data_IF_558578599465
#
_entry.id   IF_558578599465
#
_cell.length_a   1.000
_cell.length_b   1.000
_cell.length_c   1.000
_cell.angle_alpha   90.00
_cell.angle_beta   90.00
_cell.angle_gamma   90.00
#
_symmetry.space_group_name_H-M   'P 1'
#
loop_
_entity.id
_entity.type
_entity.pdbx_description
1 polymer ?
#
# COMPACT_ATOMS: atom_id res chain seq x y z
N UNK A 1 5.33 42.16 6.29
CA UNK A 1 5.13 41.88 7.59
C UNK A 1 3.64 41.24 7.98
N UNK A 2 2.87 41.34 7.77
CA UNK A 2 1.66 40.76 8.14
C UNK A 2 0.93 39.61 7.09
N UNK A 3 1.41 40.03 5.93
CA UNK A 3 1.01 39.30 4.43
C UNK A 3 1.90 37.73 4.66
N UNK A 4 3.26 38.17 5.05
CA UNK A 4 4.12 36.85 4.63
C UNK A 4 3.62 35.86 5.84
N UNK A 5 3.38 36.34 7.12
CA UNK A 5 3.00 35.23 8.12
C UNK A 5 1.90 34.68 8.07
N UNK A 6 0.66 35.62 6.85
CA UNK A 6 -0.52 34.73 6.29
C UNK A 6 -0.07 33.23 5.47
N UNK A 7 0.83 33.94 5.10
CA UNK A 7 1.09 33.07 3.58
C UNK A 7 1.83 31.44 4.31
N UNK A 8 2.89 31.75 4.98
CA UNK A 8 3.07 30.79 5.73
C UNK A 8 2.38 29.61 6.60
N UNK A 9 1.15 30.33 7.34
CA UNK A 9 0.51 29.58 8.00
C UNK A 9 -1.08 29.03 7.14
N UNK A 10 -0.93 29.27 5.67
CA UNK A 10 -1.87 28.45 4.93
C UNK A 10 -0.90 27.57 4.97
N UNK A 11 0.30 27.87 3.71
CA UNK A 11 0.83 26.64 3.97
C UNK A 11 1.13 25.44 4.60
N UNK A 12 1.16 25.68 5.57
CA UNK A 12 1.32 24.90 7.14
C UNK A 12 0.08 24.51 7.34
N UNK A 13 -1.23 24.85 7.30
CA UNK A 13 -2.44 23.66 7.13
C UNK A 13 -2.41 23.32 5.76
N UNK A 14 -2.04 23.88 4.44
CA UNK A 14 -2.27 22.68 3.51
C UNK A 14 -1.78 21.38 3.66
N UNK A 15 -0.02 21.41 4.25
CA UNK A 15 0.62 20.33 4.50
C UNK A 15 0.30 19.27 5.45
N UNK A 16 -0.44 20.16 6.56
CA UNK A 16 -1.17 18.95 7.70
C UNK A 16 -2.07 18.68 7.20
N UNK A 17 -2.98 19.16 6.29
CA UNK A 17 -4.80 18.60 5.48
C UNK A 17 -4.17 17.24 4.89
N UNK A 18 -2.48 17.65 4.01
CA UNK A 18 -2.21 16.67 3.35
C UNK A 18 -1.75 15.37 3.77
N UNK A 19 -1.31 15.49 5.06
CA UNK A 19 -0.62 14.81 5.94
C UNK A 19 -1.28 13.91 6.63
N UNK A 20 -2.69 14.21 7.13
CA UNK A 20 -4.02 13.47 7.64
C UNK A 20 -4.85 12.66 7.03
N UNK A 21 -5.29 13.10 6.02
CA UNK A 21 -5.61 12.79 4.66
C UNK A 21 -4.88 11.54 3.76
N UNK A 22 -3.67 11.51 4.15
CA UNK A 22 -2.79 10.34 3.88
C UNK A 22 -2.77 9.45 4.86
N UNK A 23 -2.25 9.60 6.81
CA UNK A 23 -2.81 9.10 7.63
C UNK A 23 -3.91 8.47 7.64
N UNK A 24 -4.79 8.93 7.48
CA UNK A 24 -6.33 8.68 7.04
C UNK A 24 -6.67 7.14 6.00
N UNK A 25 -6.17 7.06 5.47
CA UNK A 25 -6.18 6.35 3.96
C UNK A 25 -5.14 4.99 4.32
N UNK A 26 -3.98 5.24 4.74
CA UNK A 26 -3.41 3.98 5.60
C UNK A 26 -4.06 3.18 6.82
N UNK A 27 -4.31 4.08 7.04
CA UNK A 27 -5.30 3.77 8.86
C UNK A 27 -6.57 3.24 8.54
N UNK A 28 -6.81 3.43 7.25
CA UNK A 28 -8.31 2.68 6.75
C UNK A 28 -7.96 1.58 6.08
N UNK A 29 -7.06 1.29 5.21
CA UNK A 29 -6.05 0.08 4.40
C UNK A 29 -5.91 -0.79 5.70
N UNK A 30 -4.69 -0.84 6.46
CA UNK A 30 -4.37 -1.26 7.52
C UNK A 30 -5.25 -1.94 8.71
N UNK A 31 -6.37 -1.41 8.84
CA UNK A 31 -7.26 -1.79 9.79
C UNK A 31 -8.58 -1.63 9.78
N UNK A 32 -9.60 -1.05 8.70
CA UNK A 32 -11.10 -1.17 7.81
C UNK A 32 -11.02 -2.17 7.02
N UNK A 33 -10.44 -2.59 6.20
CA UNK A 33 -10.02 -3.47 5.30
C UNK A 33 -10.47 -4.99 5.94
N UNK A 34 -11.80 -5.63 5.25
CA UNK A 34 -12.12 -6.98 5.21
C UNK A 34 -10.59 -7.70 5.13
N UNK A 35 -9.65 -7.77 4.45
CA UNK A 35 -8.78 -8.49 3.98
C UNK A 35 -7.54 -7.60 4.66
N UNK A 36 -7.74 -7.31 5.65
CA UNK A 36 -6.16 -6.91 6.62
C UNK A 36 -6.36 -7.81 7.70
N UNK A 37 -7.76 -9.01 8.17
CA UNK A 37 -7.33 -9.83 8.80
C UNK A 37 -6.41 -11.26 8.40
N UNK A 38 -5.88 -11.13 7.29
CA UNK A 38 -5.04 -12.13 6.67
C UNK A 38 -3.47 -11.87 6.85
N UNK A 39 -2.66 -12.90 7.12
CA UNK A 39 -1.04 -12.38 7.51
C UNK A 39 -0.77 -12.07 6.00
N UNK A 40 0.41 -11.04 6.31
CA UNK A 40 0.60 -10.74 4.56
C UNK A 40 1.80 -9.64 5.49
N UNK A 41 2.30 -8.77 4.12
CA UNK A 41 3.76 -7.86 4.53
C UNK A 41 2.56 -6.45 4.51
N UNK A 42 2.90 -5.94 5.74
CA UNK A 42 1.95 -4.97 6.08
C UNK A 42 2.91 -3.43 4.67
N UNK A 43 4.37 -3.54 4.52
CA UNK A 43 4.16 -2.93 3.37
C UNK A 43 3.52 -3.07 2.27
N UNK A 44 3.07 -4.22 1.62
CA UNK A 44 2.37 -4.04 0.76
C UNK A 44 0.92 -3.61 1.18
N UNK A 45 0.01 -4.22 2.00
CA UNK A 45 -0.89 -3.62 2.70
C UNK A 45 -1.13 -1.99 2.88
N UNK A 46 0.04 -1.18 2.90
CA UNK A 46 0.56 0.33 2.67
C UNK A 46 0.66 0.34 1.33
N UNK A 47 0.92 -0.67 0.33
CA UNK A 47 2.18 -0.35 -1.05
C UNK A 47 1.75 0.39 -1.72
N UNK A 48 1.24 1.52 -1.50
CA UNK A 48 1.25 3.04 -2.87
C UNK A 48 1.91 3.98 -1.59
N UNK A 49 2.58 4.50 -1.40
CA UNK A 49 3.01 6.04 -0.85
C UNK A 49 3.90 6.55 -1.84
N UNK A 50 4.50 6.53 -3.19
CA UNK A 50 4.57 7.66 -3.96
C UNK A 50 4.16 7.07 -5.39
N UNK A 51 3.13 7.92 -5.35
CA UNK A 51 3.27 8.53 -7.09
C UNK A 51 1.20 8.47 -7.28
N UNK A 52 1.41 10.33 -7.46
CA UNK A 52 -0.11 10.23 -7.75
C UNK A 52 -0.31 9.77 -9.28
N UNK A 53 -1.91 9.62 -9.09
CA UNK A 53 -2.56 9.21 -10.20
C UNK A 53 -3.36 7.77 -9.45
N UNK A 54 -4.56 8.74 -8.93
CA UNK A 54 -5.38 7.72 -8.85
C UNK A 54 -6.36 6.82 -9.09
N UNK A 55 -6.28 6.67 -10.36
CA UNK A 55 -6.66 5.44 -11.49
C UNK A 55 -6.06 4.66 -11.84
N UNK A 56 -6.33 3.63 -11.68
CA UNK A 56 -5.51 2.06 -12.41
C UNK A 56 -3.69 1.51 -11.93
N UNK A 57 -2.92 2.63 -11.95
CA UNK A 57 -1.57 2.56 -11.33
C UNK A 57 -1.48 2.10 -9.85
N UNK A 58 -2.73 2.11 -8.88
CA UNK A 58 -2.91 2.02 -7.62
C UNK A 58 -2.31 0.10 -7.43
N UNK A 59 -3.05 -0.80 -7.88
CA UNK A 59 -2.85 -1.83 -8.39
C UNK A 59 -1.54 -3.04 -8.36
N UNK A 60 -0.82 -2.40 -8.59
CA UNK A 60 0.12 -3.50 -9.29
C UNK A 60 1.29 -3.27 -9.34
N UNK A 61 2.01 -2.58 -8.14
CA UNK A 61 3.25 -1.78 -8.03
C UNK A 61 4.21 -2.85 -7.49
N UNK A 62 3.82 -3.68 -6.77
CA UNK A 62 4.85 -4.76 -6.60
C UNK A 62 5.07 -5.59 -7.51
N UNK A 63 3.94 -6.24 -8.28
CA UNK A 63 4.00 -7.11 -8.93
C UNK A 63 4.72 -6.59 -10.65
N UNK A 64 4.54 -4.95 -10.98
CA UNK A 64 5.54 -4.06 -11.25
C UNK A 64 6.93 -4.19 -11.47
N UNK A 65 7.17 -3.91 -9.90
CA UNK A 65 8.82 -3.69 -9.16
C UNK A 65 9.22 -5.15 -9.55
N UNK A 66 8.56 -5.84 -9.10
CA UNK A 66 9.24 -7.43 -9.15
C UNK A 66 9.33 -8.15 -10.72
N UNK A 67 8.31 -7.96 -11.36
CA UNK A 67 8.13 -8.38 -12.67
C UNK A 67 9.05 -7.63 -13.93
N UNK A 68 8.93 -6.11 -13.72
CA UNK A 68 9.60 -5.42 -14.98
C UNK A 68 10.85 -4.84 -13.99
N UNK A 69 11.14 -4.83 -13.15
CA UNK A 69 12.74 -3.98 -12.84
C UNK A 69 13.36 -5.49 -12.04
N UNK A 70 12.66 -5.85 -11.75
CA UNK A 70 13.97 -7.44 -11.08
C UNK A 70 13.48 -8.39 -12.02
N UNK A 71 13.13 -8.38 -13.15
CA UNK A 71 13.04 -9.48 -13.94
C UNK A 71 12.05 -10.58 -13.86
N UNK A 72 10.41 -10.66 -13.66
CA UNK A 72 9.85 -11.13 -13.76
C UNK A 72 9.96 -12.08 -11.82
N UNK A 73 10.28 -11.76 -11.16
CA UNK A 73 10.58 -12.49 -9.90
C UNK A 73 9.30 -12.71 -9.32
N UNK A 74 7.87 -12.03 -9.50
CA UNK A 74 6.92 -11.45 -8.33
C UNK A 74 6.24 -13.39 -7.85
N UNK A 75 6.24 -14.45 -8.82
CA UNK A 75 6.03 -15.08 -8.13
C UNK A 75 7.03 -16.38 -6.77
N UNK A 76 7.83 -16.03 -6.93
CA UNK A 76 9.02 -16.60 -6.13
C UNK A 76 8.93 -15.70 -4.99
N UNK A 77 8.75 -14.33 -4.66
CA UNK A 77 8.43 -13.89 -3.94
C UNK A 77 7.04 -13.71 -3.13
N UNK A 78 6.23 -14.43 -3.90
CA UNK A 78 4.58 -14.72 -3.57
C UNK A 78 4.83 -16.33 -3.00
N UNK A 79 5.90 -17.18 -3.34
CA UNK A 79 5.89 -18.31 -2.79
C UNK A 79 6.69 -18.21 -1.38
N UNK A 80 7.89 -17.19 -1.48
CA UNK A 80 8.25 -17.22 0.02
C UNK A 80 7.36 -16.40 0.87
N UNK A 81 6.30 -15.55 0.59
CA UNK A 81 5.28 -15.24 1.29
C UNK A 81 4.58 -16.12 1.42
N UNK A 82 4.42 -16.92 0.88
CA UNK A 82 3.59 -18.60 1.46
C UNK A 82 4.07 -19.20 2.48
N UNK A 83 5.75 -19.38 2.51
CA UNK A 83 6.20 -20.08 3.56
C UNK A 83 6.56 -19.07 4.61
N UNK A 84 6.23 -18.10 4.97
CA UNK A 84 6.41 -17.13 6.00
C UNK A 84 5.02 -16.76 6.48
N UNK A 85 3.90 -16.80 5.82
CA UNK A 85 2.91 -16.20 6.57
C UNK A 85 1.46 -17.21 6.07
N UNK A 86 1.86 -17.91 5.37
CA UNK A 86 0.86 -19.43 5.15
C UNK A 86 -0.20 -19.59 4.11
N UNK A 87 -0.76 -20.50 3.98
CA UNK A 87 -1.58 -20.59 2.52
C UNK A 87 -2.35 -19.45 1.80
N UNK A 88 -2.85 -18.98 3.52
CA UNK A 88 -3.16 -17.37 2.80
C UNK A 88 -2.72 -16.14 2.77
N UNK A 89 -2.28 -15.47 1.94
CA UNK A 89 -1.68 -14.35 1.84
C UNK A 89 -1.67 -12.90 1.45
N UNK A 90 -2.52 -11.93 2.35
CA UNK A 90 -2.47 -10.62 1.99
C UNK A 90 -0.99 -9.91 0.77
N UNK A 91 -1.25 -10.23 -0.47
CA UNK A 91 -0.27 -9.87 -1.64
C UNK A 91 -0.56 -8.15 -1.61
N UNK A 92 -1.63 -7.18 -1.78
CA UNK A 92 -2.12 -6.41 -1.61
C UNK A 92 -3.38 -5.98 -0.45
N UNK A 93 -3.29 -4.32 -0.76
CA UNK A 93 -4.73 -3.97 -0.01
C UNK A 93 -5.88 -4.27 -0.24
N UNK A 94 -6.01 -4.86 -1.16
CA UNK A 94 -7.46 -5.61 -1.92
C UNK A 94 -7.55 -6.88 -2.47
N UNK A 95 -6.30 -7.65 -2.14
CA UNK A 95 -5.93 -8.99 -2.75
C UNK A 95 -4.71 -9.94 -2.18
N UNK A 96 -5.44 -10.93 -1.86
CA UNK A 96 -4.57 -12.04 -1.56
C UNK A 96 -4.62 -12.59 -1.92
N UNK A 97 -3.47 -13.91 -1.81
CA UNK A 97 -3.45 -15.15 -2.77
C UNK A 97 -3.45 -16.08 -2.22
N UNK A 98 -4.00 -17.37 -2.66
CA UNK A 98 -4.39 -18.51 -1.75
C UNK A 98 -3.43 -19.85 -2.41
N UNK A 99 -2.62 -20.53 -1.64
CA UNK A 99 -1.75 -21.65 -2.48
C UNK A 99 -1.90 -22.86 -1.80
N UNK A 100 -3.51 -22.92 -1.23
CA UNK A 100 -3.74 -24.67 -0.67
C UNK A 100 -4.74 -24.95 -1.97
N UNK A 101 -4.86 -26.18 -2.32
CA UNK A 101 -4.99 -27.21 -3.09
C UNK A 101 -6.78 -27.35 -2.56
N UNK A 102 -6.74 -27.15 -1.21
CA UNK A 102 -7.80 -27.79 -0.38
C UNK A 102 -9.20 -26.88 -0.05
N UNK A 103 -8.60 -25.58 -0.60
CA UNK A 103 -9.65 -24.40 -0.82
C UNK A 103 -11.13 -24.18 -1.58
#
# INVERSE_FOLDING_TARGET
MAVQVKIISLLGRLVAIAVLYHAWIVIGRLYLSPISKFPGPKLAAVGHFFSLGKDLRLRLRYQIYYDVILGGRYWHQIAELHKKYGPVVQINPYEFHISDPEF
#
